data_IF_734669125935
#
_entry.id   IF_734669125935
#
_cell.length_a   1.000
_cell.length_b   1.000
_cell.length_c   1.000
_cell.angle_alpha   90.00
_cell.angle_beta   90.00
_cell.angle_gamma   90.00
#
_symmetry.space_group_name_H-M   'P 1'
#
loop_
_entity.id
_entity.type
_entity.pdbx_description
1 polymer ?
#
# COMPACT_ATOMS: atom_id res chain seq x y z
N UNK A 1 -12.46 -1.89 -2.54
CA UNK A 1 -11.02 -1.61 -2.50
C UNK A 1 -9.98 -2.47 -3.16
N UNK A 2 -10.09 -4.06 -2.77
CA UNK A 2 -9.25 -5.14 -3.46
C UNK A 2 -9.17 -4.47 -4.91
N UNK A 3 -11.04 -4.76 -5.38
CA UNK A 3 -10.77 -4.20 -7.21
C UNK A 3 -10.32 -3.01 -7.35
N UNK A 4 -10.18 -2.41 -6.52
CA UNK A 4 -8.78 -0.61 -7.00
C UNK A 4 -7.35 -1.21 -6.62
N UNK A 5 -7.04 -2.09 -5.80
CA UNK A 5 -5.88 -2.44 -5.79
C UNK A 5 -5.30 -3.30 -7.01
N UNK A 6 -6.10 -4.19 -7.62
CA UNK A 6 -6.22 -4.62 -9.03
C UNK A 6 -5.95 -3.83 -10.11
N UNK A 7 -6.91 -2.86 -9.78
CA UNK A 7 -7.04 -1.90 -11.05
C UNK A 7 -5.56 -1.27 -11.37
N UNK A 8 -4.97 -1.02 -10.07
CA UNK A 8 -3.69 -0.36 -10.05
C UNK A 8 -2.52 -1.00 -10.48
N UNK A 9 -2.35 -2.57 -9.69
CA UNK A 9 -1.58 -3.24 -10.85
C UNK A 9 -1.85 -3.41 -12.05
N UNK A 10 -2.83 -3.65 -12.67
CA UNK A 10 -3.06 -3.41 -14.03
C UNK A 10 -2.22 -2.35 -14.72
N UNK A 11 -2.94 -1.01 -13.80
CA UNK A 11 -2.97 0.33 -14.54
C UNK A 11 -1.53 0.86 -14.83
N UNK A 12 -0.29 -0.19 -13.44
CA UNK A 12 0.78 0.55 -13.12
C UNK A 12 1.68 -0.02 -14.49
N UNK A 13 1.31 -1.16 -15.41
CA UNK A 13 1.86 -1.86 -16.32
C UNK A 13 3.09 -2.73 -15.50
N UNK A 14 2.68 -3.34 -14.44
CA UNK A 14 3.75 -4.55 -13.81
C UNK A 14 3.31 -5.53 -14.88
N UNK A 15 2.72 -5.97 -16.05
CA UNK A 15 2.90 -6.77 -16.46
C UNK A 15 1.27 -7.86 -15.55
N UNK A 16 0.92 -7.61 -14.95
CA UNK A 16 0.09 -8.13 -14.07
C UNK A 16 -1.49 -7.77 -14.70
N UNK A 17 -2.27 -9.03 -15.16
CA UNK A 17 -3.24 -8.18 -15.83
C UNK A 17 -4.59 -8.59 -14.31
N UNK A 18 -4.64 -9.51 -13.26
CA UNK A 18 -5.43 -9.08 -12.72
C UNK A 18 -4.84 -9.76 -11.26
N UNK A 19 -5.47 -9.62 -9.98
CA UNK A 19 -5.28 -9.78 -8.70
C UNK A 19 -6.38 -10.36 -8.04
N UNK A 20 -6.13 -11.53 -7.62
CA UNK A 20 -7.10 -12.31 -7.28
C UNK A 20 -7.23 -12.24 -4.93
N UNK A 21 -7.86 -12.12 -4.19
CA UNK A 21 -7.30 -12.42 -2.93
C UNK A 21 -7.81 -13.05 -2.08
N UNK A 22 -7.45 -14.27 -1.54
CA UNK A 22 -8.31 -15.59 -0.89
C UNK A 22 -7.99 -14.90 0.40
N UNK A 23 -9.29 -15.35 1.37
CA UNK A 23 -9.33 -14.60 2.55
C UNK A 23 -9.58 -16.01 3.73
N UNK A 24 -8.85 -16.21 3.94
CA UNK A 24 -8.70 -17.25 5.17
C UNK A 24 -8.92 -16.84 6.42
N UNK A 25 -10.18 -17.23 6.89
CA UNK A 25 -10.90 -16.79 8.12
C UNK A 25 -10.90 -17.21 9.33
N UNK A 26 -9.85 -17.69 10.26
CA UNK A 26 -9.52 -18.93 10.85
C UNK A 26 -9.86 -18.43 12.55
N UNK A 27 -10.74 -18.93 12.99
CA UNK A 27 -11.09 -18.96 14.77
C UNK A 27 -10.09 -18.57 15.20
N UNK A 28 -9.89 -17.76 16.44
CA UNK A 28 -8.79 -17.40 17.27
C UNK A 28 -8.94 -18.50 18.56
N UNK A 29 -8.84 -19.66 18.28
CA UNK A 29 -8.47 -21.00 19.68
C UNK A 29 -7.41 -20.18 20.47
N UNK A 30 -7.76 -20.59 21.67
CA UNK A 30 -6.70 -20.55 22.88
C UNK A 30 -5.10 -20.81 22.24
N UNK A 31 -4.87 -21.76 21.13
CA UNK A 31 -3.42 -21.56 20.46
C UNK A 31 -3.11 -21.04 19.41
N UNK A 32 -3.03 -19.58 19.54
CA UNK A 32 -3.35 -18.35 18.64
C UNK A 32 -0.63 -19.14 18.20
N UNK A 33 -1.16 -19.43 16.67
CA UNK A 33 0.11 -19.57 16.07
C UNK A 33 0.33 -17.83 15.74
N UNK A 34 1.55 -17.58 16.40
CA UNK A 34 2.03 -16.02 16.04
C UNK A 34 3.30 -16.47 14.92
N UNK A 35 3.00 -15.83 13.92
CA UNK A 35 4.83 -15.66 12.85
C UNK A 35 5.67 -15.24 14.00
N UNK A 36 6.66 -16.81 13.43
CA UNK A 36 8.09 -16.54 14.06
C UNK A 36 8.90 -15.02 14.21
N UNK A 37 8.78 -14.17 13.64
CA UNK A 37 9.28 -13.10 13.93
C UNK A 37 8.55 -12.04 14.70
N UNK A 38 7.52 -12.54 15.01
CA UNK A 38 6.93 -11.56 16.51
C UNK A 38 7.67 -12.27 17.46
N UNK A 39 8.55 -10.98 18.17
CA UNK A 39 8.87 -10.86 19.93
C UNK A 39 7.69 -11.50 20.74
N UNK A 40 8.48 -12.38 21.35
CA UNK A 40 7.63 -13.05 22.98
C UNK A 40 6.78 -11.99 23.35
N UNK A 41 7.51 -11.10 23.95
CA UNK A 41 6.65 -9.67 24.68
C UNK A 41 5.76 -9.17 23.97
N UNK A 42 5.43 -9.37 22.36
CA UNK A 42 4.53 -8.90 21.88
C UNK A 42 3.43 -9.37 21.48
N UNK A 43 3.82 -11.41 21.50
CA UNK A 43 2.54 -12.13 21.64
C UNK A 43 2.38 -12.26 22.69
N UNK A 44 2.91 -11.96 23.71
CA UNK A 44 2.21 -12.06 25.12
C UNK A 44 0.96 -11.05 25.56
N UNK A 45 1.59 -9.98 25.53
CA UNK A 45 0.91 -8.66 25.39
C UNK A 45 -0.13 -8.37 23.97
N UNK A 46 -0.34 -9.60 23.25
CA UNK A 46 -1.93 -9.79 22.02
C UNK A 46 -2.90 -10.25 22.94
N UNK A 47 -2.18 -11.67 23.09
CA UNK A 47 -2.83 -12.60 24.10
C UNK A 47 -3.63 -12.20 25.74
N UNK A 48 -3.14 -11.17 26.19
CA UNK A 48 -3.55 -10.66 27.27
C UNK A 48 -4.56 -9.89 26.56
N UNK A 49 -4.34 -8.90 25.56
CA UNK A 49 -5.37 -7.53 25.00
C UNK A 49 -6.39 -8.59 24.50
N UNK A 50 -6.45 -9.64 23.91
CA UNK A 50 -7.55 -10.33 23.21
C UNK A 50 -8.23 -11.25 24.77
N UNK A 51 -7.60 -11.37 25.46
CA UNK A 51 -8.75 -12.00 27.05
C UNK A 51 -9.39 -10.88 27.55
N UNK A 52 -8.84 -9.52 27.72
CA UNK A 52 -9.64 -8.39 28.23
C UNK A 52 -10.72 -7.95 27.37
N UNK A 53 -10.36 -8.13 25.61
CA UNK A 53 -11.87 -8.07 25.10
C UNK A 53 -12.95 -9.26 25.10
N UNK A 54 -12.54 -10.27 24.79
CA UNK A 54 -13.24 -11.27 25.43
C UNK A 54 -14.25 -11.20 26.50
N UNK A 55 -13.79 -10.93 27.96
CA UNK A 55 -14.16 -11.06 29.14
C UNK A 55 -15.26 -9.72 29.15
N UNK A 56 -14.86 -8.18 28.41
CA UNK A 56 -15.41 -6.88 28.12
C UNK A 56 -16.79 -6.97 27.19
N UNK A 57 -16.86 -8.51 26.78
CA UNK A 57 -17.94 -8.46 25.70
C UNK A 57 -19.39 -9.29 26.38
N UNK A 58 -19.78 -8.80 27.16
CA UNK A 58 -21.17 -9.54 27.67
C UNK A 58 -22.20 -10.33 26.90
N UNK A 59 -21.61 -10.45 25.46
CA UNK A 59 -22.35 -11.19 24.53
C UNK A 59 -21.75 -12.46 24.13
N UNK A 60 -21.98 -13.68 24.36
CA UNK A 60 -21.32 -14.98 24.06
C UNK A 60 -21.14 -15.65 23.06
N UNK A 61 -21.35 -14.45 22.03
CA UNK A 61 -20.91 -14.87 20.83
C UNK A 61 -20.16 -13.75 19.49
N UNK A 62 -19.37 -13.21 20.59
CA UNK A 62 -18.21 -12.64 19.75
C UNK A 62 -16.91 -13.69 19.76
N UNK A 63 -16.95 -14.50 18.43
CA UNK A 63 -15.72 -15.26 18.39
C UNK A 63 -14.83 -13.82 17.74
N UNK A 64 -13.61 -13.91 18.41
CA UNK A 64 -12.31 -12.95 17.42
C UNK A 64 -11.96 -14.01 16.28
N UNK A 65 -11.71 -13.94 14.90
CA UNK A 65 -11.57 -14.02 14.23
C UNK A 65 -10.26 -13.33 13.72
N UNK A 66 -9.04 -13.81 13.21
CA UNK A 66 -8.28 -14.21 12.40
C UNK A 66 -8.30 -13.73 10.88
N UNK A 67 -8.25 -13.03 10.01
CA UNK A 67 -8.68 -12.98 8.69
C UNK A 67 -6.85 -12.66 8.06
N UNK A 68 -6.82 -14.34 7.43
CA UNK A 68 -5.25 -13.97 7.16
C UNK A 68 -5.44 -13.84 5.28
N UNK A 69 -5.29 -12.72 4.58
CA UNK A 69 -5.10 -12.41 3.10
C UNK A 69 -3.92 -12.67 2.53
N UNK A 70 -4.60 -13.70 1.51
CA UNK A 70 -3.39 -13.92 0.64
C UNK A 70 -3.66 -13.38 -0.73
N UNK A 71 -2.53 -12.29 -1.60
CA UNK A 71 -2.54 -11.60 -2.77
C UNK A 71 -2.03 -12.61 -3.71
N UNK A 72 -2.39 -12.92 -4.74
CA UNK A 72 -2.07 -13.88 -5.70
C UNK A 72 -2.14 -12.61 -7.11
N UNK A 73 -0.83 -12.45 -7.49
CA UNK A 73 -1.23 -11.49 -8.63
C UNK A 73 -1.43 -12.92 -10.36
N UNK A 74 -1.63 -12.48 -11.16
CA UNK A 74 -2.00 -13.25 -12.53
C UNK A 74 -1.26 -12.67 -13.38
N UNK A 75 -0.04 -13.00 -14.15
CA UNK A 75 0.81 -12.32 -15.55
C UNK A 75 0.52 -12.93 -16.36
N UNK A 76 -0.05 -12.43 -17.44
CA UNK A 76 0.03 -12.39 -18.77
C UNK A 76 0.83 -13.49 -19.48
N UNK A 77 1.32 -14.86 -20.30
CA UNK A 77 2.53 -15.48 -20.14
C UNK A 77 1.77 -16.37 -21.42
N UNK A 78 3.09 -16.85 -22.67
CA UNK A 78 2.64 -17.77 -23.12
C UNK A 78 3.19 -19.12 -23.19
N UNK A 79 2.67 -20.17 -23.17
CA UNK A 79 2.65 -21.84 -22.87
C UNK A 79 3.19 -22.25 -24.01
N UNK A 80 4.00 -23.29 -24.07
CA UNK A 80 4.75 -24.24 -25.15
C UNK A 80 4.46 -24.36 -26.12
N UNK A 81 2.79 -24.69 -26.04
CA UNK A 81 2.10 -24.56 -27.26
C UNK A 81 2.04 -23.17 -28.06
N UNK A 82 2.39 -22.08 -27.50
CA UNK A 82 1.76 -21.02 -28.29
C UNK A 82 0.65 -19.92 -27.82
N UNK A 83 0.45 -20.30 -26.72
CA UNK A 83 -1.18 -19.95 -26.46
C UNK A 83 -0.95 -19.16 -25.06
N UNK A 84 -1.95 -17.81 -25.10
CA UNK A 84 -2.13 -17.46 -23.78
C UNK A 84 -2.05 -17.88 -22.55
N UNK A 85 -1.52 -17.68 -21.59
CA UNK A 85 -1.77 -18.38 -19.93
C UNK A 85 -2.14 -17.31 -19.37
N UNK A 86 -2.39 -17.40 -18.29
CA UNK A 86 -2.41 -16.43 -17.02
C UNK A 86 -1.55 -17.11 -15.89
N UNK A 87 -0.79 -17.17 -15.58
CA UNK A 87 0.64 -17.39 -14.55
C UNK A 87 0.48 -16.71 -13.39
N UNK A 88 0.04 -17.82 -12.19
CA UNK A 88 -0.48 -16.97 -10.24
C UNK A 88 0.89 -16.57 -10.17
N UNK A 89 1.44 -16.01 -9.70
CA UNK A 89 2.76 -15.43 -8.21
C UNK A 89 1.96 -15.00 -7.34
N UNK A 90 2.10 -15.41 -6.05
CA UNK A 90 2.39 -14.96 -5.05
C UNK A 90 2.66 -13.46 -4.69
N UNK A 91 2.14 -12.74 -3.99
CA UNK A 91 2.46 -10.98 -3.40
C UNK A 91 4.21 -10.96 -2.88
N UNK A 92 4.30 -12.43 -1.81
CA UNK A 92 5.92 -12.66 -1.78
C UNK A 92 7.07 -12.55 -2.85
N UNK A 93 6.06 -13.49 -4.14
CA UNK A 93 7.33 -13.91 -5.43
C UNK A 93 7.26 -12.62 -6.32
N UNK A 94 6.78 -11.38 -5.58
CA UNK A 94 6.56 -9.95 -6.17
C UNK A 94 7.55 -9.00 -6.53
N UNK A 95 8.08 -8.42 -7.76
CA UNK A 95 8.80 -7.21 -7.17
C UNK A 95 8.77 -6.59 -5.74
N UNK A 96 10.00 -5.38 -5.29
CA UNK A 96 9.69 -4.70 -4.05
C UNK A 96 8.86 -3.88 -4.77
N UNK A 97 8.88 -3.12 -5.94
CA UNK A 97 8.06 -2.05 -5.92
C UNK A 97 6.36 -2.45 -6.22
N UNK A 98 6.02 -3.79 -6.75
CA UNK A 98 4.97 -4.47 -6.73
C UNK A 98 4.66 -4.33 -5.45
N UNK A 99 4.89 -5.15 -4.74
CA UNK A 99 4.65 -4.96 -3.38
C UNK A 99 4.34 -3.66 -2.50
N UNK A 100 5.80 -2.62 -2.70
CA UNK A 100 5.18 -1.61 -2.36
C UNK A 100 4.22 -0.57 -2.92
N UNK A 101 4.03 -0.93 -3.89
CA UNK A 101 2.82 -0.11 -4.54
C UNK A 101 1.60 -0.68 -3.90
N UNK A 102 1.28 -2.04 -4.02
CA UNK A 102 0.40 -2.72 -3.51
C UNK A 102 -0.28 -2.39 -1.76
N UNK A 103 0.83 -1.89 -1.14
CA UNK A 103 1.00 -1.75 0.24
C UNK A 103 -0.16 -0.41 0.61
N UNK A 104 0.82 0.47 -0.50
CA UNK A 104 0.21 2.19 -0.40
C UNK A 104 -0.97 2.03 -0.80
N UNK A 105 -1.33 1.51 -1.65
CA UNK A 105 -2.36 1.58 -2.77
C UNK A 105 -4.19 1.44 -2.08
N UNK A 106 -4.16 0.87 -0.50
CA UNK A 106 -5.20 1.50 0.28
C UNK A 106 -5.91 2.28 0.53
N UNK A 107 -4.21 3.44 0.74
CA UNK A 107 -4.81 4.67 1.24
C UNK A 107 -4.29 5.50 0.50
N UNK A 108 -3.79 5.49 -0.48
CA UNK A 108 -4.52 6.12 -2.04
C UNK A 108 -5.68 6.46 -2.13
N UNK A 109 -6.13 5.08 -2.09
CA UNK A 109 -7.90 4.79 -2.60
C UNK A 109 -8.81 5.31 -1.45
N UNK A 110 -7.97 5.23 -0.46
CA UNK A 110 -8.96 6.03 1.08
C UNK A 110 -9.05 7.33 0.90
N UNK A 111 -7.75 8.35 0.69
CA UNK A 111 -7.76 9.62 0.44
C UNK A 111 -8.14 10.38 -0.59
N UNK A 112 -8.59 9.38 -1.88
CA UNK A 112 -9.00 9.94 -2.51
C UNK A 112 -10.66 9.93 -2.97
N UNK A 113 -10.98 8.47 -2.21
CA UNK A 113 -12.52 8.36 -1.79
C UNK A 113 -13.28 9.61 -1.13
N UNK A 114 -12.26 10.07 -0.09
CA UNK A 114 -12.82 10.78 1.21
C UNK A 114 -12.28 11.97 0.84
N UNK A 115 -11.43 12.77 -0.43
CA UNK A 115 -11.08 13.90 -0.36
C UNK A 115 -9.90 14.10 0.59
N UNK A 116 -9.39 13.20 1.29
CA UNK A 116 -8.19 13.40 2.52
C UNK A 116 -7.01 14.16 2.07
N UNK A 117 -5.98 13.81 3.16
CA UNK A 117 -4.89 14.10 3.06
C UNK A 117 -3.96 12.67 3.03
N UNK A 118 -3.43 12.47 2.03
CA UNK A 118 -2.45 11.57 2.41
C UNK A 118 -0.80 11.87 1.57
N UNK A 119 0.25 11.68 3.68
CA UNK A 119 1.28 11.88 3.66
C UNK A 119 2.04 10.82 3.45
N UNK A 120 3.44 11.20 2.25
CA UNK A 120 4.21 9.86 2.29
C UNK A 120 6.20 10.39 1.84
N UNK A 121 6.25 9.84 2.89
CA UNK A 121 7.83 10.18 2.84
C UNK A 121 8.68 9.14 1.86
N UNK A 122 9.79 10.35 1.36
CA UNK A 122 10.61 9.08 0.29
C UNK A 122 9.52 8.51 -0.41
N UNK A 123 8.84 9.39 -1.12
CA UNK A 123 7.66 8.60 -2.27
C UNK A 123 8.34 7.21 -3.25
N UNK A 124 9.33 7.86 -3.61
CA UNK A 124 10.79 7.15 -4.55
C UNK A 124 11.18 5.60 -4.09
N UNK A 125 11.21 5.55 -2.35
CA UNK A 125 12.00 4.18 -2.14
C UNK A 125 11.29 3.04 -2.17
N UNK A 126 11.49 2.11 -2.87
CA UNK A 126 10.91 1.14 -3.52
C UNK A 126 9.99 1.45 -4.90
N UNK A 127 9.67 2.21 -5.03
CA UNK A 127 9.41 2.20 -6.13
C UNK A 127 9.82 2.84 -7.78
N UNK A 128 9.50 2.40 -8.46
CA UNK A 128 10.12 2.58 -9.81
C UNK A 128 9.91 3.80 -10.10
N UNK A 129 10.40 4.83 -10.91
CA UNK A 129 9.95 6.32 -11.30
C UNK A 129 8.48 6.54 -11.89
N UNK A 130 8.31 5.72 -12.97
CA UNK A 130 6.89 5.35 -13.33
C UNK A 130 5.50 5.19 -12.70
N UNK A 131 6.13 4.38 -11.56
CA UNK A 131 5.03 4.52 -10.42
C UNK A 131 4.53 5.40 -9.63
N UNK A 132 5.66 6.32 -9.16
CA UNK A 132 5.47 7.31 -8.22
C UNK A 132 4.98 8.86 -9.50
N UNK A 133 5.00 8.07 -10.91
CA UNK A 133 4.18 9.61 -11.55
C UNK A 133 2.70 8.98 -11.88
N UNK A 134 3.00 7.65 -12.19
CA UNK A 134 1.07 7.46 -11.86
C UNK A 134 0.57 7.57 -10.73
N UNK A 135 0.73 7.48 -9.64
CA UNK A 135 0.34 8.22 -8.21
C UNK A 135 0.31 9.33 -8.01
N UNK A 136 1.39 10.26 -8.40
CA UNK A 136 1.10 11.77 -8.47
C UNK A 136 0.01 12.16 -9.41
N UNK A 137 0.14 11.63 -10.84
CA UNK A 137 -1.38 11.86 -11.64
C UNK A 137 -2.40 11.38 -11.54
N UNK A 138 -2.72 10.51 -10.34
CA UNK A 138 -4.09 10.38 -10.38
C UNK A 138 -4.35 11.16 -8.83
N UNK A 139 -3.29 12.26 -8.12
CA UNK A 139 -4.33 13.51 -7.44
C UNK A 139 -4.42 14.12 -8.32
N UNK A 140 -3.46 14.67 -8.96
CA UNK A 140 -3.69 15.62 -9.95
C UNK A 140 -5.11 15.57 -11.60
N UNK A 141 -5.43 14.86 -11.60
CA UNK A 141 -6.76 14.48 -12.31
C UNK A 141 -8.22 14.51 -11.68
N UNK A 142 -8.86 15.62 -12.11
CA UNK A 142 -9.90 15.64 -11.58
C UNK A 142 -11.12 14.24 -11.73
N UNK A 143 -10.79 13.50 -12.55
CA UNK A 143 -11.31 12.18 -12.97
C UNK A 143 -10.83 11.25 -12.11
N UNK A 144 -9.95 10.73 -11.47
CA UNK A 144 -9.27 10.17 -10.51
C UNK A 144 -9.71 10.87 -8.89
N UNK A 145 -9.73 12.12 -8.73
CA UNK A 145 -9.86 12.71 -7.69
C UNK A 145 -10.96 14.14 -7.74
N UNK A 146 -11.89 13.80 -7.77
CA UNK A 146 -13.24 14.70 -8.04
C UNK A 146 -13.42 15.27 -6.62
N UNK A 147 -12.90 14.98 -5.35
CA UNK A 147 -12.98 15.35 -4.00
C UNK A 147 -11.76 16.33 -3.80
N UNK A 148 -11.12 16.42 -4.74
CA UNK A 148 -9.72 16.86 -4.13
C UNK A 148 -8.75 16.91 -3.16
N UNK A 149 -9.02 15.35 -2.85
CA UNK A 149 -7.61 15.14 -2.01
C UNK A 149 -6.58 15.43 -2.62
N UNK A 150 -5.63 15.37 -1.04
CA UNK A 150 -4.04 15.98 -1.76
C UNK A 150 -2.71 14.80 -0.82
N UNK A 151 -2.34 15.17 -1.74
CA UNK A 151 -0.95 14.24 -1.82
C UNK A 151 0.57 14.90 -1.36
N UNK A 152 1.10 15.13 -0.51
CA UNK A 152 1.74 15.52 0.66
C UNK A 152 3.56 14.75 0.68
N UNK A 153 4.41 14.84 -0.36
CA UNK A 153 5.31 13.94 -0.49
C UNK A 153 6.97 14.24 -0.09
N UNK A 154 7.59 13.57 -0.01
CA UNK A 154 9.10 14.08 0.20
C UNK A 154 9.93 12.97 -0.82
N UNK A 155 10.64 13.84 -1.44
CA UNK A 155 11.66 12.97 -2.26
C UNK A 155 13.09 13.77 -2.27
N UNK A 156 13.88 12.97 -2.71
CA UNK A 156 15.26 12.56 -3.34
C UNK A 156 15.25 12.82 -4.82
N UNK A 157 14.04 12.50 -5.63
CA UNK A 157 14.50 12.77 -7.22
C UNK A 157 14.21 13.74 -7.64
N UNK A 158 14.98 14.29 -8.62
CA UNK A 158 14.88 15.27 -8.89
C UNK A 158 13.94 15.38 -10.36
N UNK A 159 14.02 13.69 -11.09
CA UNK A 159 13.35 13.86 -12.14
C UNK A 159 12.15 13.73 -11.75
N UNK A 160 11.08 13.93 -10.60
CA UNK A 160 9.84 14.50 -9.79
C UNK A 160 9.48 16.09 -10.34
N UNK A 161 10.67 16.84 -10.33
CA UNK A 161 10.62 18.54 -10.85
C UNK A 161 9.74 18.50 -12.49
N UNK A 162 9.16 17.38 -12.82
CA UNK A 162 8.38 17.69 -14.31
C UNK A 162 7.39 18.57 -13.77
N UNK A 163 7.58 19.44 -15.02
CA UNK A 163 6.64 20.62 -14.94
C UNK A 163 5.01 20.48 -15.44
N UNK A 164 5.18 19.31 -16.36
CA UNK A 164 4.09 18.73 -16.75
C UNK A 164 2.86 17.86 -15.82
N UNK A 165 3.56 17.35 -14.86
CA UNK A 165 3.42 16.94 -13.77
C UNK A 165 2.63 17.26 -12.64
N UNK A 166 3.99 18.23 -11.87
CA UNK A 166 3.77 19.21 -10.93
C UNK A 166 4.13 20.74 -11.39
N UNK A 167 2.96 21.94 -10.60
CA UNK A 167 2.94 22.88 -11.16
C UNK A 167 4.54 23.75 -9.98
N UNK A 168 4.91 24.62 -10.46
CA UNK A 168 5.84 25.20 -9.50
C UNK A 168 5.58 25.66 -7.40
N UNK A 169 4.43 26.23 -7.57
CA UNK A 169 3.37 26.26 -6.66
C UNK A 169 2.99 25.43 -5.83
N UNK A 170 3.78 24.11 -6.35
CA UNK A 170 3.69 22.67 -5.35
C UNK A 170 4.86 22.51 -5.23
N UNK A 171 6.27 22.96 -5.43
CA UNK A 171 7.23 22.27 -5.31
C UNK A 171 7.81 23.42 -4.09
N UNK A 172 8.80 22.45 -3.10
CA UNK A 172 9.24 23.07 -2.02
C UNK A 172 10.44 22.52 -1.85
N UNK A 173 11.76 23.21 -1.39
CA UNK A 173 13.13 23.09 -1.08
C UNK A 173 13.01 22.83 0.26
N UNK A 174 13.25 21.94 0.89
CA UNK A 174 14.25 21.62 2.36
C UNK A 174 15.42 22.16 2.57
N UNK A 175 16.08 22.81 2.95
CA UNK A 175 17.55 23.08 3.14
C UNK A 175 17.51 23.10 4.69
N UNK A 176 18.88 22.32 5.06
CA UNK A 176 19.54 22.45 6.29
C UNK A 176 20.44 23.10 6.79
N UNK A 177 20.89 24.06 7.49
CA UNK A 177 22.45 24.60 7.76
C UNK A 177 22.96 24.14 8.53
N UNK A 178 24.50 23.78 8.15
CA UNK A 178 25.23 22.98 8.50
C UNK A 178 25.66 23.54 9.87
N UNK A 179 25.73 24.87 9.79
CA UNK A 179 26.18 25.73 11.20
C UNK A 179 25.32 25.67 12.34
N UNK A 180 24.39 25.79 12.35
CA UNK A 180 23.14 25.67 13.69
C UNK A 180 22.37 24.88 13.69
N UNK A 181 22.26 24.39 12.89
CA UNK A 181 20.83 23.14 12.39
C UNK A 181 19.35 23.51 12.40
N UNK A 182 18.93 24.41 11.48
CA UNK A 182 18.10 25.12 11.38
C UNK A 182 17.63 24.23 10.25
N UNK A 183 16.58 24.34 9.58
CA UNK A 183 15.44 23.64 8.66
C UNK A 183 14.91 24.93 7.93
N UNK A 184 15.16 25.28 6.73
CA UNK A 184 14.05 26.35 6.13
C UNK A 184 13.24 25.13 4.71
N UNK A 185 12.33 26.37 5.04
CA UNK A 185 11.50 25.84 3.39
C UNK A 185 11.17 26.51 2.92
N UNK A 186 11.17 26.48 1.61
CA UNK A 186 10.92 27.67 0.51
C UNK A 186 10.32 27.55 -1.10
#
# INVERSE_FOLDING_TARGET
>A
MLQAISDYAKAADLGIESMQFEIDSKEIKDNLSFPENIPDGIKAALIQFMHILADTSSNSETRLKMNEVKAISKHQGINANGEAVLYPLELSDESDGTRKLMSIAPAIESALKKGGVLIVDEIEKELHPMLVDFVVAKFQSKQSNPKGAQLIFTTHNTELMNMEILRKDQLYFADKSNEDGISELY
#
